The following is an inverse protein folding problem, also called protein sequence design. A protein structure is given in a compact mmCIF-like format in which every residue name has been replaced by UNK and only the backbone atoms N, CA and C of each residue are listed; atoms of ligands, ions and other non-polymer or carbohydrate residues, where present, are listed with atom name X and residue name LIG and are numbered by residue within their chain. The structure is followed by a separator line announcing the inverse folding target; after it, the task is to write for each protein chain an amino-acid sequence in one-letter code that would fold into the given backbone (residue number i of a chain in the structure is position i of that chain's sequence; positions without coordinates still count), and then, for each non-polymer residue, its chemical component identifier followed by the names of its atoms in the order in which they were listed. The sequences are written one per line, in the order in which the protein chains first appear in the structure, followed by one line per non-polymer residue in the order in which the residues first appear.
data_IF_883778462657
#
_entry.id   IF_883778462657
#
_cell.length_a   1.000
_cell.length_b   1.000
_cell.length_c   1.000
_cell.angle_alpha   90.00
_cell.angle_beta   90.00
_cell.angle_gamma   90.00
#
_symmetry.space_group_name_H-M   'P 1'
#
loop_
_entity.id
_entity.type
_entity.pdbx_description
1 polymer ?
#
# COMPACT_ATOMS: atom_id res chain seq x y z
N UNK A 1 -83.54 53.59 20.39
CA UNK A 1 -83.24 54.93 19.31
C UNK A 1 -81.89 55.21 19.29
N UNK A 2 -81.58 55.63 17.86
CA UNK A 2 -80.55 56.52 17.39
C UNK A 2 -79.52 55.47 16.92
N UNK A 3 -79.41 54.88 15.94
CA UNK A 3 -79.23 55.61 14.64
C UNK A 3 -77.44 55.02 14.55
N UNK A 4 -76.29 55.07 13.71
CA UNK A 4 -75.34 55.74 12.78
C UNK A 4 -75.43 54.66 10.99
N UNK A 5 -75.27 55.34 10.22
CA UNK A 5 -74.35 55.40 8.98
C UNK A 5 -73.31 55.21 8.62
N UNK A 6 -72.92 53.97 7.92
CA UNK A 6 -71.27 54.48 7.47
C UNK A 6 -71.58 53.63 6.07
N UNK A 7 -71.46 54.45 4.50
CA UNK A 7 -71.35 53.90 3.32
C UNK A 7 -69.94 53.07 3.65
N UNK A 8 -69.56 52.21 2.31
CA UNK A 8 -68.13 52.34 1.73
C UNK A 8 -67.96 51.06 0.89
N UNK A 9 -68.04 51.26 -0.60
CA UNK A 9 -67.62 50.17 -1.50
C UNK A 9 -67.66 49.20 -2.08
N UNK A 10 -67.53 48.59 -3.40
CA UNK A 10 -67.77 46.95 -3.99
C UNK A 10 -66.50 46.32 -4.30
N UNK A 11 -66.36 45.06 -3.44
CA UNK A 11 -65.30 44.65 -4.21
C UNK A 11 -65.58 43.86 -4.81
N UNK A 12 -64.91 43.98 -6.04
CA UNK A 12 -64.32 43.01 -7.16
C UNK A 12 -63.72 41.74 -6.72
N UNK A 13 -64.47 40.44 -6.96
CA UNK A 13 -64.27 39.44 -6.86
C UNK A 13 -63.71 38.74 -8.25
N UNK A 14 -61.86 38.57 -8.05
CA UNK A 14 -61.15 37.70 -8.93
C UNK A 14 -60.95 36.21 -9.10
N UNK A 15 -61.64 35.92 -10.15
CA UNK A 15 -61.78 34.31 -10.38
C UNK A 15 -60.43 33.79 -10.32
N UNK A 16 -59.74 32.80 -9.58
CA UNK A 16 -58.36 32.30 -9.62
C UNK A 16 -58.89 30.95 -10.55
N UNK A 17 -58.32 30.36 -11.43
CA UNK A 17 -58.35 29.45 -12.29
C UNK A 17 -57.36 28.26 -11.76
N UNK A 18 -57.65 27.48 -11.11
CA UNK A 18 -56.61 26.46 -10.33
C UNK A 18 -56.41 25.22 -11.72
N UNK A 19 -54.58 25.62 -11.77
CA UNK A 19 -54.05 24.47 -12.75
C UNK A 19 -53.93 23.45 -12.08
N UNK A 20 -54.44 22.27 -12.31
CA UNK A 20 -53.80 21.30 -12.29
C UNK A 20 -52.45 20.63 -12.35
N UNK A 21 -51.45 20.58 -11.77
CA UNK A 21 -49.89 20.04 -11.71
C UNK A 21 -49.95 18.89 -12.59
N UNK A 22 -48.96 19.09 -14.25
CA UNK A 22 -48.63 18.09 -14.87
C UNK A 22 -47.43 17.12 -13.95
N UNK A 23 -47.99 15.76 -13.87
CA UNK A 23 -46.70 15.08 -13.34
C UNK A 23 -45.60 14.58 -14.87
N UNK A 24 -44.54 14.94 -14.65
CA UNK A 24 -43.61 15.00 -15.84
C UNK A 24 -43.32 12.96 -15.29
N UNK A 25 -44.25 12.52 -16.41
CA UNK A 25 -43.48 11.17 -16.69
C UNK A 25 -42.43 11.15 -17.69
N UNK A 26 -41.06 10.67 -16.84
CA UNK A 26 -39.99 10.34 -17.49
C UNK A 26 -39.08 10.04 -16.70
N UNK A 27 -38.81 9.71 -15.61
CA UNK A 27 -37.32 9.38 -15.29
C UNK A 27 -36.94 8.55 -15.81
N UNK A 28 -36.01 8.45 -16.71
CA UNK A 28 -35.09 7.22 -17.26
C UNK A 28 -34.45 6.24 -16.54
N UNK A 29 -34.49 5.51 -16.04
CA UNK A 29 -33.38 4.84 -14.70
C UNK A 29 -32.28 5.01 -15.51
N UNK A 30 -30.88 5.83 -14.49
CA UNK A 30 -29.88 5.77 -14.96
C UNK A 30 -29.60 4.46 -15.19
N UNK A 31 -28.55 3.91 -16.03
CA UNK A 31 -27.71 2.46 -16.47
C UNK A 31 -27.50 2.14 -15.13
N UNK A 32 -28.08 0.69 -14.56
CA UNK A 32 -27.40 0.21 -13.51
C UNK A 32 -25.94 0.66 -13.57
N UNK A 33 -24.92 0.78 -12.76
CA UNK A 33 -23.85 0.63 -12.68
C UNK A 33 -23.56 -0.97 -12.70
N UNK A 34 -22.92 -1.85 -13.43
CA UNK A 34 -22.74 -2.96 -13.62
C UNK A 34 -21.37 -3.31 -12.43
N UNK A 35 -21.44 -3.61 -11.18
CA UNK A 35 -20.61 -4.06 -10.93
C UNK A 35 -19.49 -4.39 -11.05
N UNK A 36 -18.48 -4.30 -12.06
CA UNK A 36 -17.55 -5.27 -12.55
C UNK A 36 -17.08 -5.97 -10.95
N UNK A 37 -16.87 -7.38 -10.95
CA UNK A 37 -15.79 -7.89 -9.86
C UNK A 37 -14.69 -7.20 -10.28
N UNK A 38 -14.32 -7.37 -8.68
CA UNK A 38 -12.72 -6.52 -8.70
C UNK A 38 -11.23 -7.75 -8.92
N UNK A 39 -11.18 -7.63 -10.20
CA UNK A 39 -9.79 -8.87 -10.89
C UNK A 39 -8.75 -8.80 -9.23
N UNK A 40 -8.48 -9.63 -8.33
CA UNK A 40 -7.16 -9.43 -7.96
C UNK A 40 -6.35 -9.90 -8.67
N UNK A 41 -4.95 -9.67 -8.33
CA UNK A 41 -3.69 -10.50 -8.44
C UNK A 41 -3.74 -11.95 -8.12
N UNK A 42 -2.29 -12.35 -8.27
CA UNK A 42 -2.23 -13.60 -7.62
C UNK A 42 -2.04 -13.53 -5.83
N UNK A 43 -2.81 -14.82 -5.37
CA UNK A 43 -2.27 -14.81 -3.93
C UNK A 43 -1.21 -14.97 -3.20
N UNK A 44 -0.76 -13.60 -2.69
CA UNK A 44 0.79 -13.61 -2.32
C UNK A 44 0.39 -14.31 -0.28
N UNK A 45 -0.51 -14.53 -0.42
CA UNK A 45 -0.61 -14.83 1.33
C UNK A 45 -0.30 -13.52 1.97
N UNK A 46 0.88 -14.15 2.53
CA UNK A 46 1.05 -12.77 3.57
C UNK A 46 2.82 -11.84 3.01
N UNK A 47 2.21 -11.72 1.67
CA UNK A 47 3.12 -10.63 0.63
C UNK A 47 1.75 -10.14 -0.18
N UNK A 48 2.38 -8.66 -0.22
CA UNK A 48 1.91 -7.44 -1.50
C UNK A 48 2.75 -7.08 -2.13
N UNK A 49 2.40 -7.07 -3.58
CA UNK A 49 3.45 -6.00 -4.18
C UNK A 49 4.06 -6.47 -5.24
N UNK A 50 5.05 -6.62 -5.87
CA UNK A 50 5.92 -7.40 -6.92
C UNK A 50 6.83 -8.11 -6.68
N UNK A 51 7.58 -9.45 -7.60
CA UNK A 51 8.06 -10.22 -7.42
C UNK A 51 8.68 -10.57 -9.01
N UNK A 52 10.09 -10.04 -9.71
CA UNK A 52 10.29 -9.93 -11.01
C UNK A 52 11.19 -11.69 -10.41
N UNK A 53 10.66 -12.63 -11.55
CA UNK A 53 11.44 -14.13 -11.68
C UNK A 53 12.36 -14.23 -12.87
N UNK A 54 12.95 -14.99 -12.42
CA UNK A 54 14.07 -15.58 -13.32
C UNK A 54 15.29 -15.65 -12.85
N UNK A 55 16.73 -15.27 -13.10
CA UNK A 55 18.11 -15.98 -12.97
C UNK A 55 19.00 -14.73 -13.12
N UNK A 56 19.75 -14.78 -11.57
CA UNK A 56 20.92 -13.88 -11.63
C UNK A 56 20.56 -12.55 -11.80
N UNK A 57 19.52 -12.06 -10.70
CA UNK A 57 19.42 -10.75 -10.12
C UNK A 57 20.98 -10.40 -9.27
N UNK A 58 20.78 -9.32 -9.31
CA UNK A 58 22.06 -8.18 -8.92
C UNK A 58 21.91 -7.69 -7.84
N UNK A 59 20.77 -7.11 -8.14
CA UNK A 59 19.75 -5.80 -7.56
C UNK A 59 18.74 -5.63 -7.40
N UNK A 60 18.16 -5.10 -5.97
CA UNK A 60 16.75 -4.25 -6.28
C UNK A 60 17.14 -3.29 -5.32
N UNK A 61 16.21 -1.84 -5.83
CA UNK A 61 16.03 -1.33 -4.67
C UNK A 61 14.56 -0.29 -5.03
N UNK A 62 13.50 0.20 -4.41
CA UNK A 62 12.83 0.70 -4.34
C UNK A 62 13.09 1.50 -2.79
N UNK A 63 12.27 3.49 -3.30
CA UNK A 63 11.70 3.89 -2.17
C UNK A 63 9.97 4.34 -1.58
N UNK A 64 10.12 4.49 -0.37
CA UNK A 64 8.79 4.67 -0.21
C UNK A 64 8.73 5.78 1.34
N UNK A 65 7.55 6.81 1.27
CA UNK A 65 7.02 7.05 2.34
C UNK A 65 6.43 6.05 3.67
N UNK A 66 7.03 6.10 4.68
CA UNK A 66 6.50 5.27 5.85
C UNK A 66 5.08 5.73 6.29
N UNK A 67 4.15 4.24 5.94
CA UNK A 67 2.77 4.98 6.65
C UNK A 67 2.85 5.14 7.26
N UNK A 68 1.54 5.60 7.82
CA UNK A 68 0.66 5.80 9.16
C UNK A 68 0.03 4.90 9.75
N UNK A 69 0.26 3.55 10.16
CA UNK A 69 -0.54 2.44 10.64
C UNK A 69 -0.92 2.89 11.41
N UNK A 70 -2.70 2.55 11.61
CA UNK A 70 -3.10 2.37 12.58
C UNK A 70 -2.93 0.74 13.17
N UNK A 71 -2.51 1.13 14.34
CA UNK A 71 -2.54 -0.55 15.04
C UNK A 71 -3.40 -0.62 16.77
N UNK A 72 -3.81 -1.90 16.58
CA UNK A 72 -4.60 -2.42 17.76
C UNK A 72 -3.73 -3.23 18.08
N UNK A 73 -3.80 -3.38 19.54
CA UNK A 73 -2.69 -4.28 20.36
C UNK A 73 -3.21 -5.78 20.01
N UNK A 74 -3.97 -6.61 18.84
CA UNK A 74 -3.90 -7.70 18.12
C UNK A 74 -3.79 -8.15 16.89
N UNK A 75 -3.13 -6.64 16.50
CA UNK A 75 -2.64 -6.49 15.00
C UNK A 75 -1.23 -7.24 14.47
N UNK A 76 -1.24 -7.88 14.04
CA UNK A 76 0.24 -8.27 13.50
C UNK A 76 1.55 -7.21 12.88
N UNK A 77 2.56 -7.52 12.78
CA UNK A 77 3.55 -6.62 12.38
C UNK A 77 3.34 -6.54 11.00
N UNK A 78 4.11 -5.15 10.09
CA UNK A 78 3.50 -4.77 8.58
C UNK A 78 5.04 -4.20 8.35
N UNK A 79 5.19 -5.01 7.46
CA UNK A 79 6.96 -4.16 6.80
C UNK A 79 6.95 -4.24 5.08
N UNK A 80 6.87 -2.81 4.63
CA UNK A 80 7.66 -2.53 3.92
C UNK A 80 9.03 -2.75 3.88
N UNK A 81 9.52 -3.71 2.54
CA UNK A 81 10.75 -3.87 2.16
C UNK A 81 10.98 -4.23 0.61
N UNK A 82 12.40 -4.38 0.29
CA UNK A 82 13.33 -5.35 -0.71
C UNK A 82 14.02 -5.94 -0.59
N UNK A 83 14.17 -6.92 -1.75
CA UNK A 83 14.84 -8.02 -1.17
C UNK A 83 15.15 -8.88 -2.79
N UNK A 84 16.32 -9.77 -2.80
CA UNK A 84 16.50 -10.87 -3.59
C UNK A 84 16.33 -12.44 -3.00
N UNK A 85 15.83 -13.39 -4.04
CA UNK A 85 15.09 -14.42 -3.67
C UNK A 85 13.77 -14.28 -2.76
N UNK A 86 13.68 -15.76 -2.69
CA UNK A 86 12.31 -15.82 -1.73
C UNK A 86 10.68 -16.08 -2.26
N UNK A 87 10.46 -15.22 -3.53
CA UNK A 87 9.73 -16.23 -4.05
C UNK A 87 10.23 -16.87 -5.40
N UNK A 88 9.83 -18.00 -4.73
CA UNK A 88 10.41 -20.15 -5.48
C UNK A 88 11.68 -20.33 -5.41
N UNK A 89 11.92 -19.89 -4.24
CA UNK A 89 13.55 -19.75 -3.25
C UNK A 89 13.49 -20.53 -1.99
N UNK A 90 14.43 -20.61 -1.38
CA UNK A 90 14.30 -21.23 0.42
C UNK A 90 15.33 -19.78 0.95
N UNK A 91 15.85 -18.68 0.59
CA UNK A 91 16.56 -17.85 1.43
C UNK A 91 15.93 -16.58 0.67
N UNK A 92 16.43 -15.55 1.52
CA UNK A 92 15.92 -14.00 1.05
C UNK A 92 17.12 -13.17 1.92
N UNK A 93 17.71 -12.01 0.78
CA UNK A 93 18.35 -11.07 1.47
C UNK A 93 17.98 -9.82 1.22
N UNK A 94 17.35 -9.56 2.34
CA UNK A 94 16.16 -8.43 2.18
C UNK A 94 16.97 -7.53 3.35
N UNK A 95 15.73 -6.17 3.50
CA UNK A 95 15.93 -5.08 4.50
C UNK A 95 15.06 -4.06 4.18
N UNK A 96 14.12 -3.29 5.11
CA UNK A 96 13.06 -2.62 5.16
C UNK A 96 13.27 -2.13 6.55
N UNK A 97 12.19 -1.30 6.71
CA UNK A 97 11.00 -1.19 7.97
C UNK A 97 9.85 -1.67 8.46
N UNK A 98 9.84 -2.65 9.64
CA UNK A 98 8.76 -3.09 10.35
C UNK A 98 8.22 -2.09 11.06
N UNK A 99 7.14 -2.09 11.25
CA UNK A 99 6.09 -1.35 12.03
C UNK A 99 5.09 -2.66 13.10
N UNK A 100 5.85 -2.43 13.77
CA UNK A 100 5.10 -3.46 15.49
C UNK A 100 3.92 -2.85 15.17
N UNK A 101 2.72 -3.68 15.86
CA UNK A 101 1.62 -2.80 16.51
C UNK A 101 1.29 -3.70 17.68
N UNK A 102 2.01 -5.01 18.63
CA UNK A 102 1.73 -5.22 19.72
C UNK A 102 1.50 -4.81 21.18
N UNK A 103 2.14 -3.36 20.85
CA UNK A 103 1.83 -2.16 22.06
C UNK A 103 0.56 -2.10 22.13
N UNK A 104 -0.23 -1.62 20.80
CA UNK A 104 -1.69 -0.58 20.28
C UNK A 104 -1.12 0.21 20.29
N UNK A 105 -0.18 0.69 19.30
CA UNK A 105 0.44 1.74 18.88
C UNK A 105 1.79 1.38 17.74
N UNK A 106 1.87 2.19 16.93
CA UNK A 106 2.98 1.86 15.79
C UNK A 106 4.46 2.24 16.33
N UNK A 107 5.50 0.73 16.29
CA UNK A 107 6.49 1.02 16.63
C UNK A 107 6.80 0.62 15.81
N UNK A 108 8.13 1.53 14.38
CA UNK A 108 8.96 1.39 13.71
C UNK A 108 10.82 1.47 13.61
N UNK A 109 11.01 0.35 13.35
CA UNK A 109 11.72 -0.48 12.89
C UNK A 109 12.40 -0.35 11.97
N UNK A 110 13.85 -0.41 11.87
CA UNK A 110 14.62 -0.58 10.46
C UNK A 110 15.31 -2.34 10.59
N UNK A 111 15.32 -2.47 9.85
CA UNK A 111 16.12 -4.32 9.84
C UNK A 111 16.79 -4.99 8.12
N UNK A 112 17.61 -5.66 8.69
CA UNK A 112 18.13 -6.61 7.49
C UNK A 112 17.81 -7.98 7.87
N UNK A 113 17.90 -8.84 6.79
CA UNK A 113 17.75 -10.04 7.34
C UNK A 113 18.64 -10.98 6.07
N UNK A 114 18.78 -12.24 6.78
CA UNK A 114 19.75 -13.21 5.58
C UNK A 114 18.92 -14.39 5.99
N UNK A 115 18.05 -14.71 5.22
CA UNK A 115 16.76 -15.88 5.49
C UNK A 115 17.68 -17.25 5.34
N UNK A 116 17.57 -18.31 5.52
CA UNK A 116 16.72 -18.58 6.94
C UNK A 116 17.06 -18.11 8.12
N UNK A 117 18.40 -17.16 8.39
CA UNK A 117 18.56 -16.40 9.57
C UNK A 117 17.21 -15.53 10.16
N UNK A 118 17.34 -15.00 11.29
CA UNK A 118 16.38 -14.46 12.15
C UNK A 118 16.50 -12.78 11.48
N UNK A 119 16.17 -11.75 11.65
CA UNK A 119 15.70 -10.40 10.88
C UNK A 119 16.75 -9.62 12.32
N UNK A 120 18.11 -9.10 11.47
CA UNK A 120 18.82 -8.23 12.50
C UNK A 120 17.39 -7.10 12.79
N UNK A 121 17.29 -6.39 13.81
CA UNK A 121 16.32 -4.70 13.95
C UNK A 121 17.72 -4.45 14.82
N UNK A 122 17.83 -2.90 13.79
CA UNK A 122 18.22 -1.61 14.11
C UNK A 122 18.26 -1.12 15.31
N UNK A 123 19.36 -0.78 16.14
CA UNK A 123 19.04 0.44 17.24
C UNK A 123 18.16 1.61 17.07
N UNK A 124 16.87 1.87 17.44
CA UNK A 124 16.18 2.79 17.03
C UNK A 124 16.81 4.03 17.39
N UNK A 125 18.16 4.18 18.46
CA UNK A 125 18.36 5.39 19.02
C UNK A 125 19.61 5.84 18.28
N UNK A 126 20.07 5.29 17.03
CA UNK A 126 20.98 5.07 15.86
C UNK A 126 20.06 5.56 14.36
N UNK A 127 19.22 4.49 14.25
CA UNK A 127 18.48 4.63 12.93
C UNK A 127 17.00 4.49 13.38
N UNK A 128 16.56 5.79 14.06
CA UNK A 128 15.00 6.26 14.30
C UNK A 128 14.53 6.24 12.90
N UNK A 129 12.86 5.72 12.80
CA UNK A 129 12.27 5.99 12.07
C UNK A 129 10.56 6.50 12.51
N UNK A 130 10.38 7.07 11.94
CA UNK A 130 8.69 7.31 12.12
C UNK A 130 7.85 7.14 10.64
N UNK A 131 6.35 7.08 10.86
CA UNK A 131 5.46 7.66 9.49
C UNK A 131 5.58 8.68 9.36
N UNK A 132 5.84 9.13 7.82
CA UNK A 132 6.51 10.39 7.05
C UNK A 132 7.59 10.60 6.92
N UNK A 133 8.72 9.34 7.04
CA UNK A 133 10.33 9.30 6.82
C UNK A 133 10.28 8.56 5.38
N UNK A 134 11.02 9.33 4.64
CA UNK A 134 11.41 9.10 2.86
C UNK A 134 12.61 7.99 3.26
N UNK A 135 12.04 6.46 3.09
CA UNK A 135 12.92 5.43 3.17
C UNK A 135 13.32 5.28 1.71
N UNK A 136 14.73 4.66 1.38
CA UNK A 136 15.27 3.72 0.64
C UNK A 136 15.56 2.81 0.88
N UNK A 137 15.62 1.92 0.13
CA UNK A 137 16.32 0.96 0.47
C UNK A 137 16.99 -0.54 -0.99
N UNK A 138 17.58 -0.91 -0.87
CA UNK A 138 18.52 -1.78 -1.77
C UNK A 138 19.39 -3.02 -0.90
N UNK A 139 19.20 -4.06 -1.85
CA UNK A 139 20.03 -5.28 -1.70
C UNK A 139 20.75 -5.27 -3.25
N UNK A 140 22.19 -5.53 -3.42
CA UNK A 140 23.03 -5.66 -4.28
C UNK A 140 24.24 -7.02 -3.71
N UNK A 141 24.30 -7.81 -4.58
CA UNK A 141 25.12 -8.82 -4.79
C UNK A 141 26.17 -8.30 -5.68
N UNK A 142 27.40 -8.41 -4.83
CA UNK A 142 28.75 -8.20 -5.17
C UNK A 142 29.70 -9.52 -5.29
N UNK A 143 28.97 -10.56 -6.21
CA UNK A 143 29.68 -11.74 -6.03
C UNK A 143 30.01 -12.58 -4.90
N UNK A 144 30.53 -13.93 -5.32
CA UNK A 144 31.33 -14.90 -4.19
C UNK A 144 30.35 -14.75 -2.86
N UNK A 145 28.54 -14.79 -2.92
CA UNK A 145 27.69 -15.04 -2.04
C UNK A 145 27.54 -13.74 -1.36
N UNK A 146 28.29 -12.75 -1.42
CA UNK A 146 28.29 -11.90 -0.76
C UNK A 146 26.77 -10.86 -1.39
N UNK A 147 26.37 -9.95 -0.42
CA UNK A 147 24.86 -9.17 -0.36
C UNK A 147 25.68 -8.18 0.30
N UNK A 148 25.49 -6.71 -0.22
CA UNK A 148 25.03 -5.68 0.58
C UNK A 148 23.97 -4.83 0.85
N UNK A 149 23.31 -4.92 1.94
CA UNK A 149 22.02 -4.55 2.01
C UNK A 149 22.38 -2.97 2.99
N UNK A 150 21.52 -2.08 2.13
CA UNK A 150 21.40 -0.95 2.42
C UNK A 150 20.14 0.33 2.63
N UNK A 151 19.91 0.80 3.61
CA UNK A 151 18.52 1.38 3.89
C UNK A 151 18.91 2.74 4.35
N UNK A 152 18.37 3.80 3.67
CA UNK A 152 18.53 4.98 4.05
C UNK A 152 17.46 5.85 4.06
N UNK A 153 17.28 6.73 5.52
CA UNK A 153 15.89 7.30 5.80
C UNK A 153 16.61 8.87 5.97
N UNK A 154 16.05 9.63 4.59
CA UNK A 154 16.80 11.28 4.10
C UNK A 154 15.85 11.77 5.08
N UNK A 155 14.56 11.79 5.49
CA UNK A 155 13.78 12.48 6.70
C UNK A 155 14.92 12.56 7.74
N UNK A 156 15.54 11.45 8.12
CA UNK A 156 16.43 11.46 9.22
C UNK A 156 17.86 11.81 8.80
N UNK A 157 18.36 11.63 7.66
CA UNK A 157 19.56 11.92 7.62
C UNK A 157 20.40 10.99 7.67
N UNK A 158 20.30 9.58 7.99
CA UNK A 158 21.14 8.40 8.12
C UNK A 158 20.96 7.63 7.06
N UNK A 159 21.96 6.64 7.01
CA UNK A 159 22.23 6.00 6.33
C UNK A 159 22.85 4.48 7.26
N UNK A 160 22.15 3.05 6.91
CA UNK A 160 22.66 1.81 7.56
C UNK A 160 23.35 1.09 6.17
N UNK A 161 24.12 0.42 6.41
CA UNK A 161 24.78 -0.13 5.35
C UNK A 161 25.67 -2.15 5.71
N UNK A 162 25.45 -2.81 5.45
CA UNK A 162 25.53 -3.99 6.06
C UNK A 162 26.02 -4.92 4.56
N UNK A 163 27.02 -5.77 4.92
CA UNK A 163 27.65 -6.94 3.68
C UNK A 163 27.76 -8.11 4.65
N UNK A 164 26.79 -9.07 3.86
CA UNK A 164 26.30 -10.48 4.32
C UNK A 164 26.65 -11.46 3.43
N UNK A 165 27.00 -13.21 4.00
CA UNK A 165 27.37 -13.26 2.69
C UNK A 165 26.09 -15.12 2.98
N UNK A 166 25.72 -15.52 1.78
CA UNK A 166 24.69 -16.26 1.81
C UNK A 166 24.88 -16.94 0.47
N UNK A 167 24.35 -18.20 0.07
CA UNK A 167 24.22 -19.38 -0.79
C UNK A 167 23.03 -19.12 -1.25
N UNK A 168 22.63 -18.51 -2.51
CA UNK A 168 21.38 -18.26 -2.66
C UNK A 168 21.09 -18.32 -3.99
N UNK A 169 20.14 -18.79 -4.69
CA UNK A 169 20.00 -18.75 -6.09
C UNK A 169 19.85 -17.13 -7.08
N UNK A 170 19.33 -16.52 -6.43
CA UNK A 170 19.27 -15.34 -7.27
C UNK A 170 17.78 -15.42 -8.31
N UNK A 171 17.07 -16.24 -8.09
CA UNK A 171 15.69 -16.32 -9.04
C UNK A 171 15.00 -15.51 -9.20
N UNK A 172 14.64 -14.90 -7.87
CA UNK A 172 13.38 -13.60 -7.65
C UNK A 172 13.87 -12.33 -7.06
N UNK A 173 13.79 -11.26 -7.41
CA UNK A 173 13.75 -10.03 -6.46
C UNK A 173 12.51 -9.07 -6.39
N UNK A 174 12.21 -8.77 -5.49
CA UNK A 174 10.82 -8.48 -5.13
C UNK A 174 11.06 -6.70 -4.25
N UNK A 175 9.88 -6.38 -4.39
CA UNK A 175 9.64 -5.12 -3.68
C UNK A 175 7.98 -5.10 -2.88
N UNK A 176 8.16 -5.23 -1.69
CA UNK A 176 6.92 -6.27 -1.02
C UNK A 176 6.67 -5.37 0.28
N UNK A 177 5.50 -5.72 0.85
CA UNK A 177 4.84 -5.32 2.01
C UNK A 177 4.60 -6.90 2.52
N UNK A 178 5.12 -7.07 4.07
CA UNK A 178 4.90 -8.05 4.63
C UNK A 178 4.00 -7.83 6.04
N UNK A 179 2.69 -9.08 6.24
CA UNK A 179 2.73 -9.35 7.44
C UNK A 179 2.94 -10.81 7.64
N UNK A 180 3.84 -11.15 8.42
CA UNK A 180 4.16 -12.74 9.05
C UNK A 180 3.02 -13.56 8.84
N UNK A 181 1.90 -13.50 9.67
CA UNK A 181 0.31 -13.82 9.44
C UNK A 181 -0.44 -13.76 8.68
N UNK A 182 0.06 -12.91 7.38
CA UNK A 182 -1.25 -12.10 6.36
C UNK A 182 -2.01 -11.70 7.21
N UNK A 183 -2.48 -11.55 8.49
CA UNK A 183 -3.11 -10.02 8.92
C UNK A 183 -2.42 -8.70 9.22
N UNK A 184 -3.17 -7.99 7.80
CA UNK A 184 -2.49 -6.48 7.97
C UNK A 184 -2.92 -5.45 9.27
N UNK A 185 -2.44 -4.62 9.91
CA UNK A 185 -3.28 -3.69 10.39
C UNK A 185 -3.44 -2.76 9.29
N UNK A 186 -4.04 -1.37 9.81
CA UNK A 186 -4.68 -0.33 8.47
C UNK A 186 -3.65 0.56 8.28
N UNK A 187 -2.79 0.44 7.00
CA UNK A 187 -1.66 1.47 6.68
C UNK A 187 -1.75 2.27 5.73
N UNK A 188 -3.03 2.23 5.38
CA UNK A 188 -3.86 2.93 4.33
C UNK A 188 -3.46 3.39 3.05
N UNK A 189 -2.41 3.44 2.29
CA UNK A 189 -1.75 3.18 1.20
C UNK A 189 -0.43 3.67 0.82
N UNK A 190 0.29 2.99 0.54
CA UNK A 190 1.73 3.20 0.54
C UNK A 190 2.14 3.11 -0.61
N UNK A 191 3.31 3.95 -0.79
CA UNK A 191 3.47 3.81 -2.75
C UNK A 191 4.92 3.73 -2.43
N UNK A 192 5.43 2.37 -3.44
CA UNK A 192 6.73 2.53 -3.83
C UNK A 192 7.06 3.11 -5.46
N UNK A 193 8.05 3.61 -5.26
CA UNK A 193 8.65 4.45 -6.51
C UNK A 193 10.70 4.17 -6.36
N UNK A 194 10.36 4.56 -7.43
CA UNK A 194 12.31 4.07 -8.26
C UNK A 194 12.31 2.86 -7.76
N UNK A 195 11.28 1.84 -8.10
CA UNK A 195 11.30 0.43 -8.56
C UNK A 195 12.41 -0.07 -9.02
N UNK A 196 13.78 -0.68 -9.34
CA UNK A 196 14.56 -1.03 -9.91
C UNK A 196 15.11 -2.17 -9.78
N UNK A 197 15.20 -2.93 -10.92
CA UNK A 197 15.46 -4.47 -10.71
C UNK A 197 16.95 -5.01 -11.60
N UNK A 198 18.12 -5.23 -11.49
CA UNK A 198 19.38 -4.75 -11.86
C UNK A 198 19.67 -3.61 -12.97
N UNK A 199 19.36 -2.53 -12.28
CA UNK A 199 19.41 -1.06 -12.75
C UNK A 199 18.07 -0.88 -13.41
N UNK A 200 17.21 -1.68 -14.03
CA UNK A 200 16.26 -1.57 -15.35
C UNK A 200 15.04 -1.45 -14.07
N UNK A 201 13.71 -0.54 -14.88
CA UNK A 201 12.53 -0.39 -14.53
C UNK A 201 12.02 -2.19 -13.80
N UNK A 202 11.89 -2.34 -12.30
CA UNK A 202 10.73 -3.80 -12.30
C UNK A 202 9.79 -4.03 -13.50
N UNK A 203 9.33 -3.14 -14.12
CA UNK A 203 7.94 -3.66 -15.24
C UNK A 203 8.75 -3.94 -16.34
N UNK A 204 10.05 -3.72 -16.48
CA UNK A 204 10.80 -4.70 -17.71
C UNK A 204 11.08 -6.23 -17.52
N UNK A 205 10.73 -6.63 -15.96
CA UNK A 205 10.98 -8.08 -16.22
C UNK A 205 9.90 -8.76 -15.99
N UNK A 206 8.85 -8.29 -16.84
CA UNK A 206 7.45 -8.49 -16.69
C UNK A 206 6.98 -9.29 -15.22
N UNK A 207 6.96 -8.78 -14.04
CA UNK A 207 6.85 -8.95 -12.17
C UNK A 207 5.91 -9.76 -12.70
N UNK A 208 5.50 -10.40 -11.68
CA UNK A 208 4.09 -10.81 -10.95
C UNK A 208 3.68 -10.32 -9.81
N UNK A 209 2.40 -9.65 -10.32
CA UNK A 209 1.93 -9.31 -9.14
C UNK A 209 1.17 -9.72 -7.77
N UNK A 210 1.04 -9.27 -6.37
CA UNK A 210 0.66 -10.40 -5.56
C UNK A 210 -0.51 -9.35 -4.55
N UNK A 211 -1.63 -10.16 -4.28
CA UNK A 211 -2.24 -9.71 -3.63
C UNK A 211 -2.36 -10.14 -2.09
N UNK A 212 -2.15 -9.45 -0.83
CA UNK A 212 -2.34 -10.43 -0.41
C UNK A 212 -3.24 -10.61 0.75
N UNK A 213 -3.42 -12.10 0.91
CA UNK A 213 -4.39 -12.97 1.14
C UNK A 213 -4.78 -14.12 2.31
N UNK A 214 -5.26 -14.10 3.75
CA UNK A 214 -5.11 -15.32 4.61
C UNK A 214 -6.02 -15.68 4.61
N UNK A 215 -7.16 -15.65 3.87
CA UNK A 215 -8.71 -16.26 3.51
C UNK A 215 -9.68 -15.05 2.77
N UNK A 216 -9.51 -14.03 3.04
CA UNK A 216 -9.98 -12.85 2.25
C UNK A 216 -8.78 -11.99 2.23
N UNK A 217 -9.10 -10.88 0.93
CA UNK A 217 -7.55 -10.28 0.37
C UNK A 217 -7.89 -8.83 1.56
N UNK A 218 -6.87 -8.60 2.20
CA UNK A 218 -6.30 -7.69 2.95
C UNK A 218 -5.48 -6.11 2.23
N UNK A 219 -5.07 -6.53 1.94
CA UNK A 219 -4.43 -5.13 0.77
C UNK A 219 -4.40 -5.36 -0.63
N UNK A 220 -4.63 -4.36 -1.98
CA UNK A 220 -4.37 -4.63 -3.15
C UNK A 220 -3.00 -3.84 -3.86
N UNK A 221 -2.73 -4.82 -4.38
CA UNK A 221 -1.77 -4.18 -5.73
C UNK A 221 -2.19 -3.41 -6.81
N UNK A 222 -1.38 -2.47 -7.07
CA UNK A 222 -1.97 -1.51 -8.38
C UNK A 222 -1.35 -1.84 -9.55
N UNK A 223 -1.48 -2.16 -10.52
CA UNK A 223 -0.89 -1.79 -11.74
C UNK A 223 0.59 -1.16 -11.82
N UNK A 224 1.35 -1.81 -12.62
CA UNK A 224 2.41 -0.48 -12.37
C UNK A 224 2.56 1.13 -13.17
N UNK A 225 2.78 1.47 -12.42
CA UNK A 225 2.78 3.42 -13.38
C UNK A 225 3.39 3.15 -14.89
N UNK A 226 3.19 3.95 -15.62
CA UNK A 226 3.79 3.81 -17.11
C UNK A 226 5.52 3.86 -17.18
N UNK A 227 5.91 4.09 -16.60
CA UNK A 227 7.81 4.04 -16.58
C UNK A 227 7.94 3.06 -15.65
N UNK A 228 7.22 1.59 -15.21
CA UNK A 228 7.37 0.42 -14.43
C UNK A 228 8.17 0.34 -13.14
N UNK A 229 8.45 1.59 -12.74
CA UNK A 229 8.81 2.03 -11.17
C UNK A 229 8.18 2.56 -9.74
N UNK A 230 6.87 2.35 -10.38
CA UNK A 230 6.01 2.52 -9.22
C UNK A 230 4.76 1.93 -9.47
N UNK A 231 4.18 1.44 -7.94
CA UNK A 231 2.70 1.28 -7.82
C UNK A 231 2.78 1.38 -6.34
N UNK A 232 1.16 1.05 -6.03
CA UNK A 232 0.90 1.40 -4.29
C UNK A 232 0.21 -0.12 -4.12
N UNK A 233 0.13 0.26 -2.67
CA UNK A 233 -0.05 -0.88 -2.19
C UNK A 233 -0.97 -0.23 -1.28
N UNK A 234 -2.44 -0.70 -1.10
CA UNK A 234 -3.49 -0.22 -0.91
C UNK A 234 -4.20 -1.02 0.46
N UNK A 235 -4.57 -1.09 1.57
CA UNK A 235 -5.31 -1.50 2.45
C UNK A 235 -6.54 -1.58 2.24
N UNK A 236 -8.04 -2.93 2.14
CA UNK A 236 -8.40 -3.01 1.98
C UNK A 236 -9.93 -3.36 3.20
N UNK A 237 -9.08 -4.70 4.06
CA UNK A 237 -9.76 -4.57 5.39
C UNK A 237 -8.75 -5.87 6.00
N UNK A 238 -9.04 -6.09 7.35
CA UNK A 238 -8.71 -7.27 8.26
C UNK A 238 -9.91 -7.79 9.06
#
# INVERSE_FOLDING_TARGET
MRRFLTRVAPVAVAVAALAAPAVPAGAAAAPGLSFRPLHYNINGYNWGGYAATGSGFTSVSAAWTEANATCRSTDDLYAPWVGIDGYGSSTVEQTGVATDCSSGSPVHQAWYEMYPANPVYLSRSSYPVSAGDHISASVTYAGSSKYTLKLTDSSRGWTYTTTKSLSSQRTSAEVIIESPTGAYPNFGTLNFTSATVNGSSLGSFGPVALDPSNGAYEARTSALGSGGTSFSETYLRE
#
